data_IF_317570428848
#
_entry.id   IF_317570428848
#
_cell.length_a   1.000
_cell.length_b   1.000
_cell.length_c   1.000
_cell.angle_alpha   90.00
_cell.angle_beta   90.00
_cell.angle_gamma   90.00
#
_symmetry.space_group_name_H-M   'P 1'
#
loop_
_entity.id
_entity.type
_entity.pdbx_description
1 polymer ?
#
# COMPACT_ATOMS: atom_id res chain seq x y z
N UNK A 1 13.59 -8.90 5.33
CA UNK A 1 14.21 -8.06 4.32
C UNK A 1 15.47 -9.00 4.42
N UNK A 2 16.02 -9.07 4.85
CA UNK A 2 17.66 -10.18 5.25
C UNK A 2 17.68 -11.40 3.87
N UNK A 3 16.72 -12.42 3.58
CA UNK A 3 17.10 -13.22 2.79
C UNK A 3 16.50 -12.71 1.09
N UNK A 4 15.34 -11.40 0.81
CA UNK A 4 15.57 -10.56 -0.65
C UNK A 4 17.23 -10.40 -0.86
N UNK A 5 17.34 -9.02 0.27
CA UNK A 5 19.03 -8.49 -0.27
C UNK A 5 20.11 -9.58 -0.57
N UNK A 6 20.11 -10.74 -0.58
CA UNK A 6 20.71 -11.75 -0.61
C UNK A 6 20.72 -11.94 -1.95
N UNK A 7 19.15 -12.44 -2.48
CA UNK A 7 18.70 -13.08 -3.72
C UNK A 7 18.37 -11.98 -4.76
N UNK A 8 18.06 -11.11 -4.60
CA UNK A 8 16.88 -10.20 -5.64
C UNK A 8 17.72 -8.37 -5.39
N UNK A 9 17.92 -8.61 -4.39
CA UNK A 9 18.20 -6.98 -3.31
C UNK A 9 17.46 -5.88 -3.97
N UNK A 10 15.85 -6.19 -4.29
CA UNK A 10 15.45 -5.11 -5.23
C UNK A 10 15.66 -3.48 -4.28
N UNK A 11 15.49 -2.64 -5.00
CA UNK A 11 15.25 -1.41 -4.27
C UNK A 11 14.39 -0.71 -3.00
N UNK A 12 13.17 -1.24 -3.69
CA UNK A 12 11.84 -1.42 -3.31
C UNK A 12 11.29 -2.55 -2.96
N UNK A 13 10.38 -2.48 -1.81
CA UNK A 13 9.69 -3.38 -1.18
C UNK A 13 8.45 -3.14 -0.87
N UNK A 14 7.30 -4.26 -1.24
CA UNK A 14 6.41 -3.64 -0.60
C UNK A 14 5.56 -4.51 0.23
N UNK A 15 4.76 -4.25 1.22
CA UNK A 15 4.87 -5.22 2.65
C UNK A 15 2.94 -5.63 2.59
N UNK A 16 2.57 -6.36 2.52
CA UNK A 16 1.01 -6.89 2.62
C UNK A 16 0.58 -7.83 2.99
N UNK A 17 -0.22 -7.96 4.19
CA UNK A 17 -0.59 -9.13 5.39
C UNK A 17 -1.60 -9.97 4.18
N UNK A 18 -1.79 -11.28 5.26
CA UNK A 18 -2.62 -12.07 4.21
C UNK A 18 -3.68 -12.03 4.34
N UNK A 19 -4.60 -10.98 4.76
CA UNK A 19 -5.78 -11.11 4.87
C UNK A 19 -6.07 -9.58 3.71
N UNK A 20 -5.11 -9.50 3.12
CA UNK A 20 -5.75 -8.08 2.09
C UNK A 20 -4.95 -8.83 1.06
N UNK A 21 -5.25 -8.24 -0.71
CA UNK A 21 -5.05 -8.40 -1.83
C UNK A 21 -4.59 -7.31 -2.69
N UNK A 22 -3.88 -6.93 -3.76
CA UNK A 22 -4.27 -6.39 -4.57
C UNK A 22 -5.28 -5.92 -5.36
N UNK A 23 -5.96 -5.04 -5.36
CA UNK A 23 -7.61 -4.91 -5.96
C UNK A 23 -6.95 -3.87 -7.41
N UNK A 24 -6.10 -3.19 -7.74
CA UNK A 24 -5.58 -2.74 -8.84
C UNK A 24 -4.31 -3.00 -9.48
N UNK A 25 -4.03 -3.58 -10.43
CA UNK A 25 -2.74 -4.14 -11.22
C UNK A 25 -2.10 -2.60 -11.32
N UNK A 26 -2.84 -1.51 -11.32
CA UNK A 26 -1.99 -0.25 -11.27
C UNK A 26 -1.64 0.13 -10.00
N UNK A 27 -1.66 -0.17 -9.33
CA UNK A 27 -1.29 0.26 -7.18
C UNK A 27 0.11 0.57 -7.12
N UNK A 28 0.90 -0.36 -8.07
CA UNK A 28 2.17 -0.56 -8.15
C UNK A 28 3.21 0.66 -9.00
N UNK A 29 2.53 0.46 -10.10
CA UNK A 29 3.08 1.48 -10.87
C UNK A 29 2.52 3.35 -11.01
N UNK A 30 1.19 3.31 -9.68
CA UNK A 30 0.99 4.43 -9.11
C UNK A 30 2.32 4.88 -7.75
N UNK A 31 2.58 4.08 -7.29
CA UNK A 31 3.54 4.30 -6.32
C UNK A 31 4.74 4.23 -6.73
N UNK A 32 5.13 3.84 -8.24
CA UNK A 32 6.08 4.75 -8.42
C UNK A 32 6.59 5.84 -9.41
N UNK A 33 5.11 6.36 -9.55
CA UNK A 33 5.31 7.85 -10.38
C UNK A 33 6.11 8.48 -8.72
N UNK A 34 5.59 8.31 -7.19
CA UNK A 34 5.92 9.35 -5.84
C UNK A 34 7.24 8.49 -5.80
N UNK A 35 7.82 7.27 -6.16
CA UNK A 35 9.08 7.20 -5.46
C UNK A 35 10.19 7.38 -7.02
N UNK A 36 9.80 7.54 -7.25
CA UNK A 36 10.69 8.08 -9.30
C UNK A 36 10.47 9.30 -9.60
N UNK A 37 9.84 10.11 -8.64
CA UNK A 37 9.77 11.72 -9.13
C UNK A 37 10.90 12.25 -8.92
N UNK A 38 11.86 12.86 -9.49
CA UNK A 38 12.99 13.58 -10.11
C UNK A 38 13.45 14.35 -8.95
N UNK A 39 12.49 15.30 -8.77
CA UNK A 39 12.24 16.19 -7.86
C UNK A 39 11.92 15.96 -6.58
N UNK A 40 10.99 15.25 -6.12
CA UNK A 40 10.38 14.35 -5.08
C UNK A 40 10.70 13.35 -4.55
N UNK A 41 11.26 12.05 -5.33
CA UNK A 41 10.68 10.62 -4.85
C UNK A 41 12.48 10.40 -3.91
N UNK A 42 13.53 11.43 -3.70
CA UNK A 42 14.80 11.57 -2.80
C UNK A 42 13.39 11.61 -1.39
N UNK A 43 12.75 11.83 -1.45
CA UNK A 43 12.17 12.44 0.35
C UNK A 43 11.22 11.62 0.33
N UNK A 44 10.93 10.77 -0.33
CA UNK A 44 9.42 9.80 -0.17
C UNK A 44 10.36 8.77 0.73
N UNK A 45 10.03 7.82 1.59
CA UNK A 45 10.20 6.90 2.25
C UNK A 45 9.26 5.64 2.10
N UNK A 46 8.22 5.86 1.89
CA UNK A 46 6.97 5.54 1.64
C UNK A 46 5.81 5.85 1.02
N UNK A 47 5.49 5.00 0.14
CA UNK A 47 3.72 5.01 -0.23
C UNK A 47 2.12 4.44 0.61
N UNK A 48 1.94 5.17 1.42
CA UNK A 48 0.58 4.31 1.99
C UNK A 48 -0.38 4.69 0.97
N UNK A 49 -1.07 3.24 0.77
CA UNK A 49 -2.38 2.85 0.50
C UNK A 49 -3.20 2.79 1.54
N UNK A 50 -4.23 3.59 1.40
CA UNK A 50 -5.75 2.69 2.30
C UNK A 50 -5.79 1.85 2.04
N UNK A 51 -6.23 1.27 3.53
CA UNK A 51 -6.73 -0.21 3.62
C UNK A 51 -8.15 -0.21 3.20
N UNK A 52 -9.19 -1.06 2.64
CA UNK A 52 -10.61 -1.15 2.44
C UNK A 52 -10.93 -2.42 2.58
N UNK A 53 -12.13 -2.37 3.36
CA UNK A 53 -12.49 -4.25 4.19
C UNK A 53 -13.58 -4.07 2.99
N UNK A 54 -14.00 -5.47 2.61
CA UNK A 54 -14.72 -6.14 1.70
C UNK A 54 -15.60 -6.37 3.31
N UNK A 55 -17.22 -7.33 2.34
CA UNK A 55 -18.65 -7.59 3.70
C UNK A 55 -18.78 -6.45 4.57
N UNK A 56 -18.57 -5.68 4.46
CA UNK A 56 -19.31 -4.70 5.33
C UNK A 56 -20.55 -4.71 5.55
N UNK A 57 -21.43 -4.65 6.18
CA UNK A 57 -23.01 -4.72 5.99
C UNK A 57 -23.50 -3.12 6.39
N UNK A 58 -24.13 -3.08 5.88
CA UNK A 58 -25.38 -1.28 5.29
C UNK A 58 -25.38 -0.94 6.48
N UNK A 59 -25.45 -0.89 7.57
CA UNK A 59 -25.22 -0.48 8.88
C UNK A 59 -23.92 0.13 9.25
N UNK A 60 -22.82 -0.99 8.92
CA UNK A 60 -21.72 -0.55 9.66
C UNK A 60 -21.76 -0.50 10.93
N UNK A 61 -22.43 -1.10 12.21
CA UNK A 61 -22.49 -1.48 13.58
C UNK A 61 -21.13 -0.83 14.51
N UNK A 62 -20.27 -1.75 13.67
CA UNK A 62 -18.96 -1.54 14.14
C UNK A 62 -17.82 -0.40 13.63
N UNK A 63 -18.29 0.29 12.80
CA UNK A 63 -17.32 1.32 12.00
C UNK A 63 -16.42 0.65 11.49
N UNK A 64 -16.51 -0.67 10.80
CA UNK A 64 -15.11 -1.05 10.03
C UNK A 64 -14.54 -0.68 9.37
N UNK A 65 -15.46 0.10 8.25
CA UNK A 65 -14.68 1.09 7.54
C UNK A 65 -14.24 1.55 7.50
N UNK A 66 -14.14 2.01 8.58
CA UNK A 66 -12.83 3.40 9.42
C UNK A 66 -12.71 4.78 8.14
N UNK A 67 -13.50 4.86 7.56
CA UNK A 67 -13.16 5.97 6.54
C UNK A 67 -13.18 7.35 6.97
N UNK A 68 -13.50 7.61 8.26
CA UNK A 68 -12.85 8.75 8.69
C UNK A 68 -11.48 9.30 9.09
N UNK A 69 -10.68 8.13 9.57
CA UNK A 69 -8.89 8.19 9.44
C UNK A 69 -8.66 7.99 7.95
N UNK A 70 -9.14 7.88 7.21
CA UNK A 70 -8.76 7.01 6.22
C UNK A 70 -9.43 7.38 4.63
N UNK A 71 -9.80 8.70 4.48
CA UNK A 71 -10.30 9.77 3.69
C UNK A 71 -9.32 10.98 3.64
#
# INVERSE_FOLDING_TARGET
VRVSAVLSNAPYLLNVDCDHYINNSKALREAMCFMMDPTSGHKVCYVQFPQRFDGIDRHDRYANRNIVFFD
#
